data_IF_823850555073
#
_entry.id   IF_823850555073
#
_cell.length_a   1.000
_cell.length_b   1.000
_cell.length_c   1.000
_cell.angle_alpha   90.00
_cell.angle_beta   90.00
_cell.angle_gamma   90.00
#
_symmetry.space_group_name_H-M   'P 1'
#
loop_
_entity.id
_entity.type
_entity.pdbx_description
1 polymer ?
#
# COMPACT_ATOMS: atom_id res chain seq x y z
N UNK A 1 19.00 -24.76 -50.12
CA UNK A 1 18.06 -24.43 -49.26
C UNK A 1 17.82 -24.79 -48.21
N UNK A 2 17.57 -24.01 -46.86
CA UNK A 2 17.83 -22.99 -46.27
C UNK A 2 18.43 -23.17 -44.99
N UNK A 3 19.18 -22.27 -44.27
CA UNK A 3 19.13 -21.55 -43.21
C UNK A 3 18.39 -21.27 -41.77
N UNK A 4 17.64 -21.85 -41.21
CA UNK A 4 16.97 -21.25 -40.03
C UNK A 4 17.67 -20.36 -39.31
N UNK A 5 17.70 -19.59 -39.67
CA UNK A 5 18.15 -18.37 -38.72
C UNK A 5 17.64 -17.62 -37.26
N UNK A 6 17.20 -18.55 -36.06
CA UNK A 6 16.60 -18.68 -34.93
C UNK A 6 17.53 -17.01 -34.34
N UNK A 7 16.40 -15.97 -34.66
CA UNK A 7 16.63 -14.57 -34.17
C UNK A 7 16.44 -14.53 -32.80
N UNK A 8 17.88 -14.63 -31.89
CA UNK A 8 17.76 -14.31 -30.39
C UNK A 8 17.04 -13.02 -30.57
N UNK A 9 16.07 -12.73 -29.61
CA UNK A 9 15.36 -11.98 -28.85
C UNK A 9 16.82 -10.93 -27.83
N UNK A 10 16.45 -10.10 -28.66
CA UNK A 10 17.26 -8.80 -28.08
C UNK A 10 16.58 -8.08 -26.93
N UNK A 11 16.98 -8.93 -25.95
CA UNK A 11 16.74 -8.13 -24.57
C UNK A 11 17.25 -7.08 -24.31
N UNK A 12 16.81 -5.82 -24.35
CA UNK A 12 17.39 -4.43 -24.31
C UNK A 12 18.38 -4.59 -22.66
N UNK A 13 19.51 -3.77 -22.68
CA UNK A 13 20.14 -4.50 -21.72
C UNK A 13 19.62 -3.22 -20.78
N UNK A 14 19.29 -3.88 -19.60
CA UNK A 14 18.78 -3.02 -18.44
C UNK A 14 19.67 -1.80 -18.23
N UNK A 15 18.98 -0.65 -18.00
CA UNK A 15 20.15 0.40 -16.81
C UNK A 15 20.34 -0.02 -15.63
N UNK A 16 21.40 0.35 -15.09
CA UNK A 16 21.73 0.35 -13.69
C UNK A 16 20.83 1.11 -12.80
N UNK A 17 19.83 2.33 -13.30
CA UNK A 17 18.94 2.60 -12.75
C UNK A 17 17.52 1.85 -12.72
N UNK A 18 17.47 0.93 -13.67
CA UNK A 18 15.72 0.08 -13.35
C UNK A 18 16.65 -1.07 -12.28
N UNK A 19 17.95 -1.54 -12.41
CA UNK A 19 18.15 -2.71 -11.48
C UNK A 19 18.30 -2.19 -10.61
N UNK A 20 18.59 -1.29 -9.62
CA UNK A 20 18.49 -0.47 -8.34
C UNK A 20 17.19 -0.22 -8.39
N UNK A 21 16.13 0.41 -8.69
CA UNK A 21 15.03 0.20 -8.78
C UNK A 21 13.89 -1.18 -8.33
N UNK A 22 14.83 -2.12 -9.34
CA UNK A 22 14.04 -3.67 -9.10
C UNK A 22 14.59 -4.02 -7.69
N UNK A 23 15.51 -4.11 -6.57
CA UNK A 23 16.21 -3.98 -5.89
C UNK A 23 15.10 -3.15 -5.08
N UNK A 24 14.45 -2.13 -4.71
CA UNK A 24 13.64 -1.36 -3.93
C UNK A 24 12.53 -2.26 -4.34
N UNK A 25 11.99 -2.79 -5.33
CA UNK A 25 10.76 -3.44 -5.87
C UNK A 25 10.68 -5.00 -5.20
N UNK A 26 11.67 -5.74 -4.93
CA UNK A 26 11.85 -6.89 -4.03
C UNK A 26 12.29 -6.80 -3.24
N UNK A 27 12.75 -5.56 -2.25
CA UNK A 27 12.74 -5.00 -0.82
C UNK A 27 12.16 -4.15 -0.43
N UNK A 28 11.14 -3.38 -0.51
CA UNK A 28 10.32 -2.59 -0.36
C UNK A 28 10.46 -1.68 1.03
N UNK A 29 11.25 -2.78 2.38
CA UNK A 29 10.90 -2.51 3.32
C UNK A 29 12.37 -1.67 4.16
N UNK A 30 13.23 -2.14 3.30
CA UNK A 30 14.92 -1.81 3.32
C UNK A 30 15.35 -0.66 3.06
N UNK A 31 15.67 0.56 3.65
CA UNK A 31 15.98 2.22 3.59
C UNK A 31 17.91 1.78 3.03
N UNK A 32 18.21 0.66 2.80
CA UNK A 32 19.80 0.89 2.09
C UNK A 32 19.56 0.83 0.58
N UNK A 33 18.68 0.17 -0.35
CA UNK A 33 18.85 0.00 -1.58
C UNK A 33 18.20 1.62 -1.74
N UNK A 34 16.94 2.22 -0.92
CA UNK A 34 16.73 3.49 -1.45
C UNK A 34 17.24 4.60 -1.50
N UNK A 35 18.58 4.58 -0.59
CA UNK A 35 19.51 5.81 -0.55
C UNK A 35 20.41 5.38 -1.75
N UNK A 36 20.90 4.24 -2.23
CA UNK A 36 21.60 3.94 -3.36
C UNK A 36 21.09 4.38 -4.58
N UNK A 37 19.91 4.15 -4.55
CA UNK A 37 18.91 4.50 -5.76
C UNK A 37 19.04 5.85 -6.19
N UNK A 38 19.21 6.68 -4.71
CA UNK A 38 18.75 8.51 -4.55
C UNK A 38 20.81 8.72 -4.75
N UNK A 39 21.39 8.33 -4.49
CA UNK A 39 23.18 8.20 -4.81
C UNK A 39 22.82 8.65 -6.80
N UNK A 40 22.47 7.24 -6.95
CA UNK A 40 22.23 7.27 -8.67
C UNK A 40 21.25 8.44 -9.22
N UNK A 41 20.62 8.80 -8.76
CA UNK A 41 19.40 9.85 -9.28
C UNK A 41 20.31 11.32 -9.11
N UNK A 42 21.23 11.26 -8.38
CA UNK A 42 21.97 13.00 -8.45
C UNK A 42 23.30 12.49 -9.23
N UNK A 43 23.24 11.78 -9.81
CA UNK A 43 24.34 11.42 -10.63
C UNK A 43 24.26 11.24 -12.13
N UNK A 44 23.00 11.07 -12.10
CA UNK A 44 22.57 10.25 -13.52
C UNK A 44 21.17 11.09 -14.07
N UNK A 45 20.42 11.67 -12.70
CA UNK A 45 19.20 12.25 -13.51
C UNK A 45 18.91 14.05 -14.12
N UNK A 46 17.90 13.60 -13.96
CA UNK A 46 16.89 14.63 -14.77
C UNK A 46 17.23 16.10 -13.33
N UNK A 47 16.84 17.45 -13.21
CA UNK A 47 16.37 17.90 -11.65
C UNK A 47 15.63 17.28 -11.51
N UNK A 48 14.77 16.79 -11.49
CA UNK A 48 13.40 16.17 -11.38
C UNK A 48 13.69 15.02 -10.36
N UNK A 49 15.03 14.81 -11.06
CA UNK A 49 15.34 13.26 -10.79
C UNK A 49 16.12 13.42 -9.16
N UNK A 50 16.88 14.54 -9.71
CA UNK A 50 17.35 15.01 -7.88
C UNK A 50 16.94 15.71 -6.95
N UNK A 51 15.77 16.22 -7.26
CA UNK A 51 14.43 16.42 -6.15
C UNK A 51 13.95 15.42 -5.92
N UNK A 52 14.09 14.54 -6.35
CA UNK A 52 13.75 13.03 -6.01
C UNK A 52 14.32 12.20 -4.99
N UNK A 53 15.91 12.56 -5.47
CA UNK A 53 16.75 11.61 -4.25
C UNK A 53 17.13 12.54 -3.17
N UNK A 54 16.68 13.85 -2.75
CA UNK A 54 16.47 14.40 -1.77
C UNK A 54 15.41 13.94 -1.04
N UNK A 55 14.26 13.53 -1.75
CA UNK A 55 13.09 13.70 -1.12
C UNK A 55 13.02 12.23 -0.84
N UNK A 56 13.74 11.42 -1.07
CA UNK A 56 13.98 9.72 -0.74
C UNK A 56 14.62 10.12 0.76
N UNK A 57 15.71 10.44 0.93
CA UNK A 57 16.43 11.03 1.91
C UNK A 57 15.67 11.54 2.95
N UNK A 58 15.42 12.53 2.78
CA UNK A 58 14.18 13.29 3.64
C UNK A 58 13.19 12.04 4.53
N UNK A 59 12.38 11.13 3.50
CA UNK A 59 11.17 10.66 3.97
C UNK A 59 12.27 9.54 4.92
N UNK A 60 13.12 8.78 4.27
CA UNK A 60 14.22 7.77 4.94
C UNK A 60 14.13 8.36 6.48
N UNK A 61 14.54 9.23 6.82
CA UNK A 61 15.19 9.93 7.82
C UNK A 61 13.98 10.15 8.60
N UNK A 62 12.96 10.90 8.13
CA UNK A 62 11.67 11.19 8.60
C UNK A 62 10.86 9.62 9.29
N UNK A 63 11.45 8.54 8.67
CA UNK A 63 10.81 7.32 8.96
C UNK A 63 11.53 6.54 10.01
N UNK A 64 12.71 7.12 10.50
CA UNK A 64 13.51 6.68 11.39
C UNK A 64 13.10 7.31 12.73
N UNK A 65 12.20 8.75 12.62
CA UNK A 65 12.18 9.23 14.21
C UNK A 65 10.89 9.00 14.92
N UNK A 66 11.36 8.45 16.12
CA UNK A 66 10.34 8.25 17.09
C UNK A 66 9.02 9.02 17.61
N UNK A 67 7.79 8.62 17.74
CA UNK A 67 6.52 9.26 18.38
C UNK A 67 7.34 10.09 19.54
N UNK A 68 8.09 10.11 20.46
CA UNK A 68 8.56 10.86 21.20
C UNK A 68 9.30 11.88 20.89
N UNK A 69 9.92 11.89 19.69
CA UNK A 69 11.13 12.83 18.75
C UNK A 69 10.19 14.21 18.14
N UNK A 70 8.87 13.22 17.63
CA UNK A 70 8.27 14.40 17.38
C UNK A 70 7.26 15.77 18.10
N UNK A 71 8.31 15.95 19.00
CA UNK A 71 7.74 17.34 19.98
C UNK A 71 8.41 18.70 19.05
N UNK A 72 7.45 19.50 19.53
CA UNK A 72 7.41 20.68 18.38
C UNK A 72 8.52 21.16 18.44
N UNK A 73 9.40 21.13 19.20
CA UNK A 73 10.87 21.92 19.28
C UNK A 73 11.57 20.87 18.49
N UNK A 74 11.49 19.93 18.28
CA UNK A 74 12.91 19.20 16.83
C UNK A 74 12.67 20.07 15.66
N UNK A 75 13.71 20.83 16.08
CA UNK A 75 14.22 22.17 14.93
C UNK A 75 14.52 20.99 13.69
N UNK A 76 15.41 20.03 13.58
CA UNK A 76 16.09 19.28 12.80
C UNK A 76 14.55 18.40 11.94
N UNK A 77 13.88 17.67 12.90
CA UNK A 77 12.45 16.70 11.66
C UNK A 77 11.46 17.85 11.15
N UNK A 78 10.95 19.12 12.22
CA UNK A 78 10.70 20.50 11.66
C UNK A 78 10.79 21.05 10.35
N UNK A 79 12.61 21.04 10.44
CA UNK A 79 12.69 21.38 8.98
C UNK A 79 12.96 20.44 7.72
N UNK A 80 13.04 18.91 8.52
CA UNK A 80 12.77 18.27 7.30
C UNK A 80 11.22 18.04 6.63
N UNK A 81 10.67 18.18 7.52
CA UNK A 81 8.81 17.90 7.29
C UNK A 81 8.53 19.15 6.51
N UNK A 82 9.36 20.41 6.93
CA UNK A 82 9.00 21.42 5.84
C UNK A 82 9.88 21.01 4.45
N UNK A 83 10.65 20.78 4.45
CA UNK A 83 11.35 19.97 2.93
C UNK A 83 10.93 19.53 1.93
N UNK A 84 9.98 17.98 2.94
CA UNK A 84 9.04 17.40 2.43
C UNK A 84 7.77 17.78 1.82
N UNK A 85 7.44 18.66 2.44
CA UNK A 85 6.22 19.15 1.67
C UNK A 85 6.58 20.17 0.94
N UNK A 86 7.56 21.14 0.54
CA UNK A 86 8.29 21.71 -0.65
C UNK A 86 8.77 20.87 -1.42
N UNK A 87 9.51 19.98 -1.36
CA UNK A 87 9.49 19.12 -2.61
C UNK A 87 8.12 18.72 -3.29
N UNK A 88 7.25 17.92 -2.45
CA UNK A 88 6.09 17.50 -3.25
C UNK A 88 5.27 18.54 -3.76
N UNK A 89 5.33 19.77 -2.99
CA UNK A 89 4.53 21.04 -3.94
C UNK A 89 5.14 21.03 -5.25
N UNK A 90 6.35 20.90 -5.11
CA UNK A 90 7.14 21.65 -6.68
C UNK A 90 7.27 20.77 -7.24
N UNK A 91 7.28 18.99 -7.40
CA UNK A 91 7.64 17.64 -7.94
C UNK A 91 6.65 16.78 -8.06
N UNK A 92 5.38 16.56 -6.58
CA UNK A 92 5.52 15.55 -6.53
C UNK A 92 3.94 15.43 -7.85
N UNK A 93 3.14 16.26 -8.38
CA UNK A 93 2.69 15.86 -9.72
C UNK A 93 3.59 15.51 -10.69
N UNK A 94 4.74 15.56 -10.99
CA UNK A 94 5.28 15.21 -11.78
C UNK A 94 6.49 13.48 -11.94
N UNK A 95 6.25 13.52 -10.47
CA UNK A 95 6.95 12.01 -10.21
C UNK A 95 5.51 11.19 -10.17
N UNK A 96 3.88 11.34 -9.65
CA UNK A 96 2.82 10.64 -9.65
C UNK A 96 2.57 10.02 -12.03
N UNK A 97 3.06 11.68 -12.37
CA UNK A 97 2.82 11.16 -13.59
C UNK A 97 2.48 9.85 -14.59
N UNK A 98 4.09 9.66 -14.74
CA UNK A 98 4.30 8.08 -15.14
C UNK A 98 3.46 7.18 -14.27
N UNK A 99 2.96 7.31 -13.15
CA UNK A 99 1.60 6.29 -12.79
C UNK A 99 -0.10 6.46 -13.40
N UNK A 100 -0.30 8.02 -13.79
CA UNK A 100 -1.66 8.09 -13.82
C UNK A 100 -1.68 7.69 -15.67
N UNK A 101 -2.83 7.15 -16.03
CA UNK A 101 -3.87 6.78 -17.06
C UNK A 101 -4.87 7.52 -17.71
N UNK A 102 -4.92 8.27 -18.70
CA UNK A 102 -6.56 8.56 -19.14
C UNK A 102 -7.44 7.69 -18.43
N UNK A 103 -8.36 8.73 -17.81
CA UNK A 103 -9.44 7.94 -16.72
C UNK A 103 -9.41 7.04 -16.04
N UNK A 104 -8.13 7.14 -15.54
CA UNK A 104 -7.50 6.01 -14.51
C UNK A 104 -7.30 6.62 -13.01
N UNK A 105 -7.39 5.49 -12.27
CA UNK A 105 -6.59 6.13 -10.82
C UNK A 105 -5.15 6.82 -11.25
N UNK A 106 -5.49 8.40 -10.06
CA UNK A 106 -4.34 8.73 -9.83
C UNK A 106 -4.24 10.41 -10.67
N UNK A 107 -5.83 10.86 -11.50
CA UNK A 107 -6.23 11.70 -12.21
C UNK A 107 -7.27 12.89 -11.56
N UNK A 108 -8.02 11.96 -10.34
CA UNK A 108 -9.25 12.69 -10.06
C UNK A 108 -8.65 12.79 -8.19
N UNK A 109 -9.99 13.49 -7.88
CA UNK A 109 -10.20 13.73 -6.15
C UNK A 109 -10.03 12.52 -5.28
N UNK A 110 -10.95 11.08 -6.19
CA UNK A 110 -10.85 10.23 -5.88
C UNK A 110 -9.83 9.11 -5.74
N UNK A 111 -8.69 9.43 -6.66
CA UNK A 111 -7.53 8.81 -6.48
C UNK A 111 -6.04 9.15 -6.05
N UNK A 112 -5.45 9.02 -5.54
CA UNK A 112 -4.12 9.80 -5.42
C UNK A 112 -2.99 8.73 -4.86
N UNK A 113 -1.86 8.66 -4.59
CA UNK A 113 -0.61 8.04 -4.91
C UNK A 113 0.33 8.64 -2.90
N UNK A 114 0.04 7.88 -2.66
CA UNK A 114 0.93 8.63 -0.77
C UNK A 114 2.72 7.89 -0.91
N UNK A 115 3.50 9.17 -0.96
CA UNK A 115 4.77 8.66 -0.62
C UNK A 115 5.17 8.28 0.78
N UNK A 116 5.96 7.20 0.46
CA UNK A 116 6.69 6.72 1.84
C UNK A 116 8.57 6.41 1.29
N UNK A 117 9.18 6.74 2.04
CA UNK A 117 10.33 6.71 2.26
C UNK A 117 11.03 7.30 0.69
N UNK A 118 10.60 7.91 0.12
CA UNK A 118 10.73 8.40 -1.60
C UNK A 118 9.61 7.54 -2.70
N UNK A 119 8.94 6.85 -2.35
CA UNK A 119 7.91 6.12 -3.49
C UNK A 119 6.62 5.41 -3.29
N UNK A 120 6.02 5.60 -4.14
CA UNK A 120 4.13 5.36 -4.27
C UNK A 120 4.24 3.78 -3.06
N UNK A 121 4.02 4.02 -1.99
CA UNK A 121 3.61 2.95 -1.27
C UNK A 121 1.82 3.23 -0.72
N UNK A 122 1.65 3.66 -0.89
CA UNK A 122 0.20 3.56 -0.31
C UNK A 122 -0.65 4.43 -1.68
N UNK A 123 -1.83 3.59 -2.30
CA UNK A 123 -2.92 4.15 -3.18
C UNK A 123 -4.06 4.16 -3.02
N UNK A 124 -5.05 4.78 -3.59
CA UNK A 124 -5.95 4.64 -3.43
C UNK A 124 -7.21 4.29 -4.68
N UNK A 125 -8.07 3.60 -4.51
CA UNK A 125 -8.66 3.46 -6.03
C UNK A 125 -9.84 2.47 -5.53
N UNK A 126 -10.72 2.20 -7.02
CA UNK A 126 -12.05 1.41 -6.78
C UNK A 126 -10.69 0.14 -7.32
N UNK A 127 -11.78 -0.91 -6.46
CA UNK A 127 -11.36 -2.64 -6.22
C UNK A 127 -11.81 -2.60 -8.28
N UNK A 128 -12.60 -2.48 -8.60
CA UNK A 128 -12.46 -2.99 -10.14
C UNK A 128 -11.02 -2.62 -10.67
N UNK A 129 -10.40 -1.07 -10.73
CA UNK A 129 -9.22 -0.87 -11.36
C UNK A 129 -7.73 -1.55 -10.71
N UNK A 130 -7.87 -2.20 -9.46
CA UNK A 130 -6.93 -3.20 -8.92
C UNK A 130 -6.24 -3.91 -10.22
N UNK A 131 -6.99 -4.59 -10.77
CA UNK A 131 -6.60 -5.91 -11.62
C UNK A 131 -6.56 -4.90 -13.11
N UNK A 132 -6.72 -4.13 -13.12
CA UNK A 132 -6.65 -3.43 -14.59
C UNK A 132 -5.23 -2.53 -14.10
N UNK A 133 -4.83 -2.33 -13.36
CA UNK A 133 -3.81 -1.38 -13.02
C UNK A 133 -2.51 -1.89 -12.17
N UNK A 134 -2.90 -3.31 -11.46
CA UNK A 134 -1.83 -3.65 -10.58
C UNK A 134 -0.51 -4.67 -11.37
N UNK A 135 -0.14 -4.73 -12.20
CA UNK A 135 0.77 -4.92 -13.37
C UNK A 135 1.97 -3.80 -13.88
N UNK A 136 1.13 -2.42 -13.95
CA UNK A 136 1.86 -1.23 -14.07
C UNK A 136 2.43 -0.55 -12.87
N UNK A 137 1.52 -0.90 -11.79
CA UNK A 137 2.11 -0.08 -10.49
C UNK A 137 3.11 -0.33 -10.23
N UNK A 138 2.98 -2.19 -10.07
CA UNK A 138 3.89 -2.49 -9.00
C UNK A 138 5.04 -3.19 -10.00
N UNK A 139 5.16 -2.83 -11.25
CA UNK A 139 6.53 -3.07 -11.95
C UNK A 139 7.71 -1.80 -12.00
N UNK A 140 6.77 -0.59 -11.27
CA UNK A 140 7.23 0.52 -10.86
C UNK A 140 7.16 1.07 -9.39
N UNK A 141 6.81 0.83 -8.36
CA UNK A 141 6.63 1.15 -7.35
C UNK A 141 6.17 0.09 -6.36
N UNK A 142 7.07 0.15 -5.13
CA UNK A 142 6.58 -0.72 -4.20
C UNK A 142 5.48 -0.55 -3.14
N UNK A 143 4.12 -0.54 -4.32
CA UNK A 143 2.98 -0.81 -3.17
C UNK A 143 2.77 -1.30 -2.10
N UNK A 144 2.78 -0.59 -0.96
CA UNK A 144 2.08 -1.73 0.16
C UNK A 144 0.64 -1.70 0.93
N UNK A 145 -0.01 -0.10 0.56
CA UNK A 145 -0.91 0.14 1.46
C UNK A 145 -2.41 0.23 0.01
N UNK A 146 -3.31 -0.64 0.08
CA UNK A 146 -4.59 -0.41 -0.95
C UNK A 146 -5.67 -0.01 0.09
N UNK A 147 -5.93 1.17 -0.22
CA UNK A 147 -7.22 1.96 0.43
C UNK A 147 -8.09 1.98 -1.32
N UNK A 148 -9.49 1.13 -0.56
CA UNK A 148 -10.32 0.91 -1.74
C UNK A 148 -11.78 2.16 -1.48
N UNK A 149 -11.80 2.97 -2.15
CA UNK A 149 -12.39 3.88 -1.96
C UNK A 149 -14.08 3.29 -3.13
N UNK A 150 -14.13 2.48 -3.75
CA UNK A 150 -15.44 2.04 -3.84
C UNK A 150 -15.14 0.26 -3.68
N UNK A 151 -15.89 -0.15 -3.41
CA UNK A 151 -16.00 -2.23 -4.06
C UNK A 151 -17.30 -2.78 -3.90
N UNK A 152 -17.62 -3.92 -4.74
CA UNK A 152 -19.09 -4.48 -4.51
C UNK A 152 -17.80 -5.87 -4.09
N UNK A 153 -18.85 -7.16 -3.32
CA UNK A 153 -18.40 -8.27 -3.28
C UNK A 153 -17.60 -9.06 -4.26
N UNK A 154 -18.05 -8.90 -5.38
CA UNK A 154 -17.48 -9.42 -6.81
C UNK A 154 -16.07 -8.55 -6.95
N UNK A 155 -15.60 -7.37 -7.14
CA UNK A 155 -14.45 -6.79 -6.79
C UNK A 155 -13.88 -7.06 -6.24
N UNK A 156 -13.94 -6.84 -4.79
CA UNK A 156 -13.19 -7.05 -3.89
C UNK A 156 -12.90 -8.59 -3.76
N UNK A 157 -13.49 -9.62 -4.39
CA UNK A 157 -13.48 -11.26 -4.84
C UNK A 157 -12.03 -11.23 -5.86
N UNK A 158 -11.99 -10.41 -6.87
CA UNK A 158 -11.21 -10.63 -8.20
C UNK A 158 -9.82 -9.67 -7.41
N UNK A 159 -10.20 -8.47 -6.83
CA UNK A 159 -8.33 -7.85 -5.91
C UNK A 159 -8.23 -8.97 -5.36
N UNK A 160 -8.80 -9.60 -4.18
CA UNK A 160 -7.80 -10.44 -3.16
C UNK A 160 -7.22 -11.76 -4.13
N UNK A 161 -7.97 -12.17 -5.45
CA UNK A 161 -6.99 -13.50 -6.18
C UNK A 161 -6.26 -12.92 -6.89
N UNK A 162 -5.65 -11.49 -7.00
CA UNK A 162 -4.97 -10.95 -8.17
C UNK A 162 -3.49 -11.10 -7.85
N UNK A 163 -2.83 -11.41 -8.86
CA UNK A 163 -1.02 -11.97 -7.96
C UNK A 163 0.04 -11.38 -7.44
N UNK A 164 -0.63 -10.23 -7.60
CA UNK A 164 -0.01 -8.83 -7.30
C UNK A 164 -0.46 -8.49 -5.54
N UNK A 165 -1.69 -8.91 -4.84
CA UNK A 165 -2.31 -8.99 -3.63
C UNK A 165 -1.30 -9.04 -2.70
N UNK A 166 -1.00 -10.39 -2.51
CA UNK A 166 0.29 -10.58 -1.89
C UNK A 166 1.42 -10.28 -1.24
N UNK A 167 1.67 -9.15 -2.29
CA UNK A 167 2.62 -7.53 -1.67
C UNK A 167 1.97 -6.69 -1.08
N UNK A 168 0.42 -6.49 -0.74
CA UNK A 168 0.29 -5.79 -0.02
C UNK A 168 0.57 -6.03 1.35
N UNK A 169 0.86 -4.58 2.27
CA UNK A 169 0.46 -5.24 3.91
C UNK A 169 -0.44 -4.38 4.74
N UNK A 170 -1.25 -3.73 3.90
CA UNK A 170 -2.55 -3.19 4.26
C UNK A 170 -3.41 -2.93 3.33
N UNK A 171 -4.31 -3.03 4.02
CA UNK A 171 -6.06 -3.13 3.07
C UNK A 171 -6.90 -2.37 4.10
N UNK A 172 -7.27 -1.07 3.24
CA UNK A 172 -8.46 -0.22 3.91
C UNK A 172 -9.63 -0.22 2.89
N UNK A 173 -10.78 -1.35 3.90
CA UNK A 173 -12.14 -1.04 3.23
C UNK A 173 -13.02 -0.80 3.89
N UNK A 174 -12.79 0.84 4.59
CA UNK A 174 -13.85 1.43 5.64
C UNK A 174 -14.97 2.44 4.85
N UNK A 175 -16.45 2.07 5.30
CA UNK A 175 -17.23 2.61 5.06
C UNK A 175 -18.03 2.30 3.23
N UNK A 176 -17.61 1.07 3.22
CA UNK A 176 -17.62 0.23 1.87
C UNK A 176 -18.85 -0.52 1.96
N UNK A 177 -19.46 -0.68 3.12
CA UNK A 177 -20.92 -1.05 3.12
C UNK A 177 -20.90 -3.28 2.60
N UNK A 178 -19.60 -3.18 2.56
CA UNK A 178 -19.81 -4.58 2.07
C UNK A 178 -21.08 -5.86 3.14
N UNK A 179 -21.34 -5.45 4.52
CA UNK A 179 -21.60 -6.21 5.62
C UNK A 179 -21.01 -7.71 5.54
N UNK A 180 -21.36 -8.56 6.21
CA UNK A 180 -20.38 -10.00 6.17
C UNK A 180 -19.85 -10.86 4.84
N UNK A 181 -20.48 -9.95 3.93
CA UNK A 181 -19.46 -10.52 1.98
C UNK A 181 -18.03 -10.33 2.26
N UNK A 182 -17.81 -8.98 3.26
CA UNK A 182 -16.44 -8.78 3.10
C UNK A 182 -15.40 -9.77 3.96
N UNK A 183 -16.22 -10.28 4.84
CA UNK A 183 -15.89 -11.91 5.39
C UNK A 183 -15.02 -13.05 5.13
N UNK A 184 -16.53 -12.69 4.70
CA UNK A 184 -16.81 -14.19 3.02
C UNK A 184 -15.59 -14.01 1.88
N UNK A 185 -15.32 -13.18 1.68
CA UNK A 185 -14.37 -13.10 0.81
C UNK A 185 -12.61 -13.11 1.28
N UNK A 186 -12.57 -12.36 2.44
CA UNK A 186 -11.17 -12.28 2.55
C UNK A 186 -10.62 -13.98 3.23
N UNK A 187 -11.88 -14.36 3.86
CA UNK A 187 -11.25 -15.46 4.19
C UNK A 187 -10.71 -16.77 3.72
N UNK A 188 -11.79 -16.49 2.05
CA UNK A 188 -11.40 -18.07 1.00
C UNK A 188 -10.17 -17.76 0.54
N UNK A 189 -9.34 -17.05 0.61
CA UNK A 189 -8.12 -16.23 -0.06
C UNK A 189 -6.72 -16.68 0.79
N UNK A 190 -6.14 -17.36 0.86
CA UNK A 190 -5.09 -17.40 1.69
C UNK A 190 -4.10 -16.54 1.46
N UNK A 191 -3.75 -15.80 0.58
CA UNK A 191 -3.00 -14.41 0.02
C UNK A 191 -3.26 -13.19 1.04
N UNK A 192 -4.52 -13.50 1.50
CA UNK A 192 -4.83 -12.03 2.78
C UNK A 192 -3.94 -12.33 4.04
N UNK A 193 -3.41 -13.78 4.20
CA UNK A 193 -2.10 -13.99 5.68
C UNK A 193 -1.09 -13.10 5.26
N UNK A 194 -0.83 -12.03 4.30
CA UNK A 194 0.24 -11.32 4.08
C UNK A 194 -0.43 -10.06 4.50
N UNK A 195 -1.45 -10.07 5.04
CA UNK A 195 -1.84 -8.49 5.71
C UNK A 195 -0.96 -8.47 7.30
N UNK A 196 -0.66 -7.54 7.15
CA UNK A 196 -0.61 -6.44 8.51
C UNK A 196 -1.22 -5.86 9.27
N UNK A 197 -1.74 -4.93 8.61
CA UNK A 197 -3.28 -3.82 9.00
C UNK A 197 -4.86 -4.56 8.25
N UNK A 198 -5.77 -4.55 8.76
CA UNK A 198 -7.29 -4.49 7.85
C UNK A 198 -7.72 -4.01 8.71
N UNK A 199 -8.27 -2.75 7.87
CA UNK A 199 -9.19 -1.92 8.70
C UNK A 199 -10.52 -2.21 7.57
N UNK A 200 -11.76 -2.50 8.27
CA UNK A 200 -12.96 -2.52 7.95
C UNK A 200 -14.32 -1.95 8.50
N UNK A 201 -13.62 -0.36 9.35
CA UNK A 201 -14.64 0.47 10.04
C UNK A 201 -15.59 1.01 9.21
N UNK A 202 -16.91 0.46 9.39
CA UNK A 202 -18.50 1.00 9.20
C UNK A 202 -18.80 0.22 7.42
N UNK A 203 -18.13 -1.19 7.79
CA UNK A 203 -18.21 -1.65 6.65
C UNK A 203 -19.82 -2.65 6.48
N UNK A 204 -20.59 -2.79 8.05
CA UNK A 204 -21.58 -2.86 8.28
C UNK A 204 -21.49 -4.55 8.31
N UNK A 205 -20.02 -4.95 9.63
CA UNK A 205 -20.00 -6.49 9.32
C UNK A 205 -21.18 -6.65 10.88
N UNK A 206 -21.23 -8.03 11.20
CA UNK A 206 -22.27 -8.37 11.94
C UNK A 206 -21.29 -9.19 12.80
N UNK A 207 -22.32 -10.05 13.72
CA UNK A 207 -21.74 -10.98 14.75
C UNK A 207 -20.40 -12.44 13.54
N UNK A 208 -21.72 -12.50 12.69
CA UNK A 208 -21.57 -13.53 11.60
C UNK A 208 -20.20 -13.60 11.04
N UNK A 209 -19.89 -12.25 10.31
CA UNK A 209 -19.24 -12.22 9.98
C UNK A 209 -17.50 -11.61 10.72
N UNK A 210 -17.59 -11.33 12.21
CA UNK A 210 -16.32 -11.72 13.45
C UNK A 210 -16.25 -12.79 13.05
N UNK A 211 -17.22 -13.65 13.91
CA UNK A 211 -17.03 -15.21 13.90
C UNK A 211 -16.39 -15.82 12.54
N UNK A 212 -16.84 -15.55 11.48
CA UNK A 212 -16.08 -16.01 10.19
C UNK A 212 -14.36 -15.44 10.66
N UNK A 213 -14.27 -14.30 10.51
CA UNK A 213 -12.70 -13.36 10.45
C UNK A 213 -12.30 -14.36 11.30
N UNK A 214 -12.70 -14.66 12.62
CA UNK A 214 -12.15 -15.01 13.69
C UNK A 214 -11.53 -16.59 13.31
N UNK A 215 -12.50 -17.41 12.96
CA UNK A 215 -12.37 -18.84 12.39
C UNK A 215 -11.81 -19.12 11.07
N UNK A 216 -10.53 -18.13 10.55
CA UNK A 216 -10.35 -18.24 8.97
C UNK A 216 -9.06 -19.07 9.58
N UNK A 217 -8.83 -20.52 8.66
CA UNK A 217 -7.82 -21.35 8.48
C UNK A 217 -6.54 -20.64 8.10
N UNK A 218 -5.98 -19.52 8.49
CA UNK A 218 -4.86 -19.53 8.32
C UNK A 218 -4.55 -18.76 9.41
N UNK A 219 -2.99 -18.61 9.71
CA UNK A 219 -2.11 -16.96 10.50
C UNK A 219 -2.62 -15.63 10.05
N UNK A 220 -3.06 -14.98 10.02
CA UNK A 220 -2.71 -13.47 9.93
C UNK A 220 -1.75 -13.10 11.13
N UNK A 221 -0.87 -12.42 10.32
CA UNK A 221 0.05 -11.77 11.40
C UNK A 221 -0.22 -10.25 11.29
N UNK A 222 -1.28 -10.31 11.62
CA UNK A 222 -1.97 -8.54 11.51
C UNK A 222 -1.82 -8.05 13.27
N UNK A 223 -1.09 -6.47 12.99
CA UNK A 223 -0.95 -5.82 14.24
C UNK A 223 -2.16 -5.26 14.45
N UNK A 224 -2.85 -5.01 13.79
CA UNK A 224 -4.23 -3.81 13.38
C UNK A 224 -5.81 -4.46 12.40
N UNK A 225 -6.86 -4.59 13.40
CA UNK A 225 -7.51 -5.18 12.79
C UNK A 225 -8.84 -3.70 12.99
N UNK A 226 -9.00 -2.97 12.71
CA UNK A 226 -10.00 -2.09 12.60
C UNK A 226 -11.69 -2.88 12.30
N UNK A 227 -12.40 -2.64 13.20
CA UNK A 227 -13.93 -3.31 13.00
C UNK A 227 -14.20 -2.19 13.66
N UNK A 228 -13.98 -1.09 14.23
CA UNK A 228 -15.28 0.09 15.06
C UNK A 228 -16.33 0.56 13.99
N UNK A 229 -17.33 1.22 14.09
CA UNK A 229 -18.23 1.51 13.85
C UNK A 229 -19.33 0.33 12.67
N UNK A 230 -19.39 -0.86 13.13
CA UNK A 230 -19.74 -2.17 12.54
C UNK A 230 -20.80 -2.58 13.45
N UNK A 231 -21.46 -3.54 13.06
CA UNK A 231 -23.07 -3.66 14.34
C UNK A 231 -22.75 -4.86 14.55
N UNK A 232 -21.37 -5.13 15.73
CA UNK A 232 -20.83 -6.14 16.66
C UNK A 232 -21.47 -6.05 17.86
N UNK A 233 -21.68 -7.11 18.39
CA UNK A 233 -22.49 -7.26 19.58
C UNK A 233 -21.17 -7.83 20.56
N UNK A 234 -20.92 -7.34 21.78
CA UNK A 234 -19.88 -8.33 22.71
C UNK A 234 -19.38 -9.65 22.29
N UNK A 235 -20.17 -10.38 21.70
CA UNK A 235 -20.14 -11.46 21.37
C UNK A 235 -19.12 -11.94 20.29
N UNK A 236 -19.54 -10.96 18.87
CA UNK A 236 -18.75 -11.07 17.75
C UNK A 236 -16.94 -10.48 18.32
N UNK A 237 -17.38 -9.38 19.38
CA UNK A 237 -16.23 -8.26 19.91
C UNK A 237 -15.25 -9.63 20.43
N UNK A 238 -15.86 -10.12 21.09
CA UNK A 238 -15.36 -11.17 22.04
C UNK A 238 -14.32 -12.81 21.11
N UNK A 239 -15.05 -12.60 20.06
CA UNK A 239 -14.84 -13.73 19.02
C UNK A 239 -13.28 -13.34 18.28
N UNK A 240 -13.43 -12.12 17.97
CA UNK A 240 -12.31 -11.38 17.29
C UNK A 240 -10.84 -11.61 18.39
N UNK A 241 -11.30 -11.23 19.57
CA UNK A 241 -10.73 -10.94 20.65
C UNK A 241 -9.56 -12.41 21.15
N UNK A 242 -10.49 -13.13 20.93
CA UNK A 242 -10.00 -14.95 21.31
C UNK A 242 -8.91 -14.98 20.12
N UNK A 243 -9.19 -14.31 18.85
CA UNK A 243 -8.19 -14.62 17.62
C UNK A 243 -6.85 -13.91 17.59
N UNK A 244 -7.19 -12.64 17.67
CA UNK A 244 -6.17 -11.59 17.29
C UNK A 244 -5.50 -10.65 18.05
N UNK A 245 -6.09 -10.68 19.90
CA UNK A 245 -6.10 -9.83 21.02
C UNK A 245 -6.11 -8.62 20.95
N UNK A 246 -4.82 -7.63 21.46
CA UNK A 246 -4.94 -6.86 21.46
C UNK A 246 -4.50 -6.05 19.67
N UNK A 247 -4.47 -6.53 18.86
CA UNK A 247 -4.63 -6.34 17.14
C UNK A 247 -5.62 -5.53 16.68
N UNK A 248 -6.67 -5.48 17.74
CA UNK A 248 -8.40 -5.52 17.53
C UNK A 248 -8.48 -3.66 17.89
N UNK A 249 -8.72 -3.22 16.87
CA UNK A 249 -9.77 -1.77 17.23
C UNK A 249 -10.71 -1.91 16.68
N UNK A 250 -11.61 -1.50 18.05
CA UNK A 250 -13.39 -1.57 17.81
C UNK A 250 -13.50 -0.10 18.72
N UNK A 251 -14.84 0.45 18.15
CA UNK A 251 -15.57 1.25 18.82
C UNK A 251 -17.00 0.13 19.61
N UNK A 252 -16.69 -0.11 21.09
CA UNK A 252 -17.73 -0.57 21.92
C UNK A 252 -18.57 0.66 21.80
N UNK A 253 -19.25 0.75 21.38
CA UNK A 253 -20.65 1.84 21.53
C UNK A 253 -20.93 1.58 23.03
N UNK A 254 -20.87 2.20 24.29
CA UNK A 254 -21.62 1.85 25.22
C UNK A 254 -20.82 3.12 26.23
N UNK A 255 -21.25 4.39 26.06
CA UNK A 255 -22.06 5.13 27.44
C UNK A 255 -23.03 6.00 26.60
#
# INVERSE_FOLDING_TARGET
MGRISGRAACGVPMSDGEALLSVILAQPDEDVPRLVYADWLDENGTESDRARAEFVRVQVALAGVGPTELVPWNQPVVAQRGREKLLLAAHGANWLAPLRAPGGPLQSEATHGQFRRGFVEVVWMPAAWFAVRADVLFARVPVRELRVTRATAEELAALVAHGHFPRLRSLELSDQRLGDSVALVLTRQPAVAALTRLRLRGCGLTDAGACRLADADFDWPLRELDVSLNSLSPYGVAALRARFGEAIVCTTGAE
#
